data_IF_790112218127
#
_entry.id   IF_790112218127
#
_cell.length_a   1.000
_cell.length_b   1.000
_cell.length_c   1.000
_cell.angle_alpha   90.00
_cell.angle_beta   90.00
_cell.angle_gamma   90.00
#
_symmetry.space_group_name_H-M   'P 1'
#
loop_
_entity.id
_entity.type
_entity.pdbx_description
1 polymer ?
#
# COMPACT_ATOMS: atom_id res chain seq x y z
N UNK A 1 -10.49 8.48 20.61
CA UNK A 1 -10.22 9.49 20.02
C UNK A 1 -10.11 8.60 18.83
N UNK A 2 -11.09 9.47 17.39
CA UNK A 2 -11.55 8.83 16.13
C UNK A 2 -10.07 9.48 15.36
N UNK A 3 -9.17 8.53 14.97
CA UNK A 3 -8.23 8.67 14.31
C UNK A 3 -8.46 9.22 13.00
N UNK A 4 -8.50 10.52 12.81
CA UNK A 4 -8.89 11.46 11.39
C UNK A 4 -8.31 10.73 10.18
N UNK A 5 -9.00 10.54 9.54
CA UNK A 5 -8.60 9.96 8.22
C UNK A 5 -7.65 10.98 7.39
N UNK A 6 -7.13 10.07 7.06
CA UNK A 6 -5.83 11.03 5.68
C UNK A 6 -6.74 11.89 4.52
N UNK A 7 -6.42 13.40 4.22
CA UNK A 7 -7.10 13.85 3.16
C UNK A 7 -6.60 13.70 1.95
N UNK A 8 -7.54 13.75 1.28
CA UNK A 8 -7.33 13.72 -0.34
C UNK A 8 -5.52 13.81 -1.06
N UNK A 9 -5.61 15.03 -0.95
CA UNK A 9 -4.16 15.40 -1.00
C UNK A 9 -2.81 14.45 -0.01
N UNK A 10 -2.69 14.00 0.93
CA UNK A 10 -2.32 13.25 1.62
C UNK A 10 -2.47 11.58 1.01
N UNK A 11 -3.49 11.26 0.57
CA UNK A 11 -3.11 10.13 -0.46
C UNK A 11 -3.06 9.95 -1.44
N UNK A 12 -3.12 10.91 -2.52
CA UNK A 12 -2.19 11.36 -3.72
C UNK A 12 -0.66 11.55 -3.66
N UNK A 13 -0.20 12.10 -2.85
CA UNK A 13 0.90 12.64 -2.32
C UNK A 13 2.03 10.95 -2.29
N UNK A 14 0.76 10.03 -0.86
CA UNK A 14 1.49 8.70 -0.48
C UNK A 14 1.53 7.51 -1.97
N UNK A 15 0.58 7.53 -3.03
CA UNK A 15 0.05 7.16 -3.80
C UNK A 15 0.74 7.97 -5.29
N UNK A 16 1.88 8.32 -5.46
CA UNK A 16 2.29 9.13 -6.43
C UNK A 16 3.38 7.77 -6.89
N UNK A 17 3.60 8.10 -8.22
CA UNK A 17 4.23 6.83 -8.62
C UNK A 17 5.23 6.96 -8.67
N UNK A 18 6.32 8.23 -8.40
CA UNK A 18 7.68 8.21 -8.57
C UNK A 18 8.03 7.57 -6.93
N UNK A 19 6.99 7.82 -6.04
CA UNK A 19 7.52 7.37 -4.59
C UNK A 19 7.48 5.84 -5.20
N UNK A 20 6.30 5.65 -5.31
CA UNK A 20 6.42 3.77 -5.60
C UNK A 20 7.59 3.28 -6.39
N UNK A 21 7.74 3.48 -7.52
CA UNK A 21 8.93 3.52 -8.25
C UNK A 21 9.93 3.48 -7.58
N UNK A 22 10.48 4.61 -6.87
CA UNK A 22 11.19 4.55 -5.48
C UNK A 22 11.41 3.12 -4.61
N UNK A 23 10.40 2.87 -3.82
CA UNK A 23 10.21 2.29 -3.12
C UNK A 23 10.37 0.41 -3.32
N UNK A 24 9.80 0.45 -4.70
CA UNK A 24 10.30 -0.87 -5.51
C UNK A 24 11.39 -0.89 -6.02
N UNK A 25 12.61 0.12 -6.19
CA UNK A 25 13.62 -0.18 -6.24
C UNK A 25 14.54 -0.54 -5.11
N UNK A 26 13.90 0.01 -4.29
CA UNK A 26 14.71 -0.13 -3.00
C UNK A 26 14.84 -1.22 -2.12
N UNK A 27 13.38 -2.19 -2.79
CA UNK A 27 12.93 -3.86 -2.52
C UNK A 27 13.75 -4.68 -3.38
N UNK A 28 14.36 -4.24 -4.09
CA UNK A 28 15.19 -5.23 -5.14
C UNK A 28 14.24 -5.06 -6.38
N UNK A 29 13.46 -4.28 -6.87
CA UNK A 29 12.38 -4.03 -8.11
C UNK A 29 13.30 -3.34 -8.96
N UNK A 30 14.70 -3.48 -9.97
CA UNK A 30 15.44 -2.31 -10.45
C UNK A 30 14.38 -1.74 -11.39
N UNK A 31 13.57 -2.17 -11.92
CA UNK A 31 12.76 -1.12 -13.33
C UNK A 31 11.45 -0.57 -12.26
N UNK A 32 11.75 -0.63 -10.97
CA UNK A 32 10.21 -0.41 -10.26
C UNK A 32 9.36 -0.63 -10.55
N UNK A 33 8.90 -1.70 -11.30
CA UNK A 33 8.05 -2.21 -12.09
C UNK A 33 7.83 -3.77 -10.94
N UNK A 34 6.54 -4.14 -10.91
CA UNK A 34 5.88 -5.48 -10.47
C UNK A 34 5.95 -6.40 -11.43
N UNK A 35 6.33 -7.97 -11.03
CA UNK A 35 5.69 -8.78 -12.17
C UNK A 35 4.42 -9.09 -11.89
N UNK A 36 3.56 -8.91 -13.05
CA UNK A 36 2.39 -9.96 -13.39
C UNK A 36 1.61 -10.90 -12.13
N UNK A 37 0.75 -10.13 -12.03
CA UNK A 37 -0.11 -11.15 -10.47
C UNK A 37 0.33 -10.36 -9.28
N UNK A 38 1.35 -9.69 -9.25
CA UNK A 38 1.93 -8.72 -7.98
C UNK A 38 1.69 -7.29 -7.65
N UNK A 39 1.31 -7.06 -6.52
CA UNK A 39 0.95 -5.79 -5.86
C UNK A 39 1.72 -5.70 -4.70
N UNK A 40 1.84 -4.28 -4.69
CA UNK A 40 2.10 -3.29 -3.85
C UNK A 40 1.25 -3.39 -2.71
N UNK A 41 1.46 -3.87 -1.46
CA UNK A 41 0.22 -3.48 -0.54
C UNK A 41 0.80 -3.02 1.17
N UNK A 42 0.28 -1.74 1.03
CA UNK A 42 0.68 -0.90 2.74
C UNK A 42 0.08 -1.77 4.01
N UNK A 43 0.88 -2.50 4.95
CA UNK A 43 0.14 -2.76 5.97
C UNK A 43 -0.74 -1.71 6.90
N UNK A 44 -0.50 -1.05 7.06
CA UNK A 44 -0.75 0.88 7.52
C UNK A 44 -2.01 1.31 6.41
N UNK A 45 -3.05 1.09 5.99
CA UNK A 45 -3.44 1.75 4.96
C UNK A 45 -3.27 3.51 4.54
N UNK A 46 -3.38 3.69 3.39
CA UNK A 46 -3.20 5.27 3.13
C UNK A 46 -4.27 6.05 3.91
N UNK A 47 -5.27 5.41 3.50
CA UNK A 47 -6.70 6.52 4.16
C UNK A 47 -6.42 6.07 5.69
N UNK A 48 -5.60 5.49 6.26
CA UNK A 48 -5.67 6.17 7.83
C UNK A 48 -4.30 6.67 7.83
N UNK A 49 -3.44 7.36 7.00
CA UNK A 49 -1.95 8.05 7.04
C UNK A 49 -0.83 7.07 6.96
N UNK A 50 -0.78 6.27 6.32
CA UNK A 50 -0.24 5.36 6.31
C UNK A 50 0.83 5.49 5.12
N UNK A 51 2.26 5.48 5.03
CA UNK A 51 3.08 6.20 4.46
C UNK A 51 3.58 4.87 3.64
N UNK A 52 3.94 5.26 2.25
CA UNK A 52 4.72 4.44 1.05
C UNK A 52 6.16 4.24 1.49
N UNK A 53 6.45 3.45 2.13
CA UNK A 53 8.19 3.18 2.86
C UNK A 53 8.78 1.75 2.74
N UNK A 54 9.69 1.15 2.43
CA UNK A 54 10.23 0.13 2.58
C UNK A 54 9.70 -0.73 3.56
N UNK A 55 8.93 -0.49 4.84
CA UNK A 55 8.64 -0.73 6.12
C UNK A 55 7.10 -0.89 6.47
N UNK A 56 6.18 0.04 5.92
CA UNK A 56 5.29 -0.54 5.86
C UNK A 56 4.63 -0.75 4.14
N UNK A 57 5.27 -1.19 3.40
CA UNK A 57 4.83 -1.57 2.39
C UNK A 57 5.32 -3.57 2.02
N UNK A 58 4.28 -3.97 1.72
CA UNK A 58 4.44 -5.72 0.92
C UNK A 58 4.52 -5.73 -0.37
N UNK A 59 5.02 -6.90 -1.30
CA UNK A 59 4.92 -7.25 -2.10
C UNK A 59 3.99 -8.74 -2.25
N UNK A 60 2.60 -8.96 -2.41
CA UNK A 60 1.91 -9.46 -2.27
C UNK A 60 1.38 -9.94 -3.74
N UNK A 61 1.07 -11.49 -3.76
CA UNK A 61 0.05 -11.64 -4.79
C UNK A 61 -1.28 -11.23 -5.16
N UNK A 62 -2.02 -10.66 -5.72
CA UNK A 62 -3.21 -10.14 -5.78
C UNK A 62 -4.30 -10.88 -5.44
N UNK A 63 -4.35 -12.37 -5.09
CA UNK A 63 -5.34 -13.05 -4.53
C UNK A 63 -5.50 -12.59 -3.38
N UNK A 64 -3.76 -12.97 -2.70
CA UNK A 64 -3.33 -12.54 -1.22
C UNK A 64 -3.66 -11.20 -0.48
N UNK A 65 -3.97 -10.12 -1.40
CA UNK A 65 -4.45 -9.15 -1.57
C UNK A 65 -5.49 -8.84 -1.12
N UNK A 66 -6.57 -9.70 -2.31
CA UNK A 66 -7.94 -9.52 -1.93
C UNK A 66 -8.35 -10.48 -0.88
N UNK A 67 -7.78 -11.60 -0.24
CA UNK A 67 -7.97 -12.13 0.49
C UNK A 67 -8.02 -11.41 2.38
N UNK A 68 -6.77 -10.44 2.54
CA UNK A 68 -6.44 -9.76 3.37
C UNK A 68 -7.87 -8.54 2.99
N UNK A 69 -7.89 -7.88 2.58
CA UNK A 69 -9.05 -6.81 2.03
C UNK A 69 -10.51 -7.67 2.68
N UNK A 70 -11.03 -8.79 2.16
CA UNK A 70 -11.81 -9.63 2.49
C UNK A 70 -11.98 -9.39 3.88
N UNK A 71 -10.58 -9.99 4.22
CA UNK A 71 -10.84 -9.99 5.84
C UNK A 71 -10.77 -8.98 6.97
N UNK A 72 -10.68 -7.81 6.40
CA UNK A 72 -10.29 -6.81 6.99
C UNK A 72 -12.06 -6.09 6.83
N UNK A 73 -12.52 -6.50 5.65
CA UNK A 73 -13.76 -6.14 6.18
C UNK A 73 -14.99 -6.80 6.94
N UNK A 74 -14.96 -8.01 6.99
CA UNK A 74 -15.21 -8.71 7.95
C UNK A 74 -15.29 -8.39 9.24
N UNK A 75 -14.19 -7.73 9.55
CA UNK A 75 -13.40 -7.23 10.45
C UNK A 75 -14.09 -5.81 11.23
N UNK A 76 -14.94 -5.41 10.39
CA UNK A 76 -15.36 -4.09 10.30
C UNK A 76 -13.89 -2.95 10.33
N UNK A 77 -12.94 -3.45 9.76
CA UNK A 77 -11.38 -2.20 9.64
C UNK A 77 -11.15 -1.61 8.46
N UNK A 78 -11.89 -1.73 7.41
CA UNK A 78 -12.11 -1.04 5.62
C UNK A 78 -13.75 -0.52 5.35
#
# INVERSE_FOLDING_TARGET
>A
MSKKKATVAQKKKERNPSKVKKVLKDKGYPKGKLSKGKVLHHIKPVSEKGKTTKKNTKVITEKKHKQIHKNRRKRGKV
#
